data_IF_483243650054
#
_entry.id   IF_483243650054
#
_cell.length_a   1.000
_cell.length_b   1.000
_cell.length_c   1.000
_cell.angle_alpha   90.00
_cell.angle_beta   90.00
_cell.angle_gamma   90.00
#
_symmetry.space_group_name_H-M   'P 1'
#
loop_
_entity.id
_entity.type
_entity.pdbx_description
1 polymer ?
#
# COMPACT_ATOMS: atom_id res chain seq x y z
N UNK A 1 18.75 18.75 -25.55
CA UNK A 1 17.66 18.73 -24.79
C UNK A 1 17.46 16.92 -24.32
N UNK A 2 18.33 16.35 -23.21
CA UNK A 2 17.85 15.19 -22.94
C UNK A 2 16.41 15.52 -21.70
N UNK A 3 15.43 15.24 -22.68
CA UNK A 3 14.24 15.36 -21.79
C UNK A 3 14.51 14.00 -21.13
N UNK A 4 15.04 13.63 -19.88
CA UNK A 4 14.98 12.41 -19.18
C UNK A 4 13.56 12.10 -18.77
N UNK A 5 12.91 10.60 -19.86
CA UNK A 5 11.73 9.73 -19.41
C UNK A 5 11.76 9.68 -18.08
N UNK A 6 10.99 10.93 -17.37
CA UNK A 6 10.52 10.30 -16.14
C UNK A 6 9.76 8.97 -16.04
N UNK A 7 10.49 7.93 -16.01
CA UNK A 7 9.66 6.21 -16.12
C UNK A 7 8.84 6.64 -15.15
N UNK A 8 7.51 7.15 -15.97
CA UNK A 8 6.03 6.99 -15.38
C UNK A 8 6.56 5.38 -14.66
N UNK A 9 6.02 5.26 -13.17
CA UNK A 9 6.04 3.89 -11.94
C UNK A 9 5.04 3.01 -12.71
N UNK A 10 5.57 1.72 -13.16
CA UNK A 10 4.31 1.22 -13.06
C UNK A 10 3.69 0.51 -12.38
N UNK A 11 2.41 0.05 -12.52
CA UNK A 11 1.67 -0.33 -11.19
C UNK A 11 2.38 -0.85 -10.15
N UNK A 12 3.20 -1.99 -10.81
CA UNK A 12 4.02 -3.05 -9.85
C UNK A 12 5.12 -1.81 -8.94
N UNK A 13 5.66 -0.99 -9.75
CA UNK A 13 6.51 -0.40 -8.96
C UNK A 13 5.44 0.34 -7.73
N UNK A 14 4.57 1.04 -8.34
CA UNK A 14 3.57 1.33 -7.35
C UNK A 14 2.81 0.77 -5.94
N UNK A 15 2.71 -0.60 -6.30
CA UNK A 15 2.27 -1.43 -5.16
C UNK A 15 3.51 -1.63 -4.46
N UNK A 16 5.01 -1.98 -5.45
CA UNK A 16 6.22 -2.50 -4.17
C UNK A 16 6.36 -1.26 -3.40
N UNK A 17 6.33 0.40 -3.92
CA UNK A 17 6.30 1.41 -2.61
C UNK A 17 5.39 1.31 -1.78
N UNK A 18 3.32 1.31 -2.03
CA UNK A 18 2.70 1.09 -1.32
C UNK A 18 3.17 0.06 -0.42
N UNK A 19 3.50 -1.27 -0.86
CA UNK A 19 4.29 -2.20 0.28
C UNK A 19 5.49 -2.15 1.44
N UNK A 20 6.09 -1.67 0.95
CA UNK A 20 7.12 -0.98 1.64
C UNK A 20 6.86 -0.55 2.75
N UNK A 21 6.37 1.07 2.37
CA UNK A 21 5.35 1.60 3.45
C UNK A 21 4.69 0.84 4.63
N UNK A 22 3.78 0.46 3.92
CA UNK A 22 3.19 -0.42 5.02
C UNK A 22 3.55 -1.64 5.84
N UNK A 23 4.46 -2.42 5.25
CA UNK A 23 5.37 -2.89 6.60
C UNK A 23 5.92 -2.32 7.53
N UNK A 24 6.58 -1.15 6.85
CA UNK A 24 7.15 -0.38 7.87
C UNK A 24 5.82 0.45 8.97
N UNK A 25 4.79 -0.22 9.04
CA UNK A 25 3.41 0.45 9.78
C UNK A 25 3.30 -1.26 10.97
N UNK A 26 3.50 -2.00 10.27
CA UNK A 26 2.94 -3.10 10.77
C UNK A 26 3.54 -3.58 11.50
N UNK A 27 4.65 -3.10 12.54
CA UNK A 27 5.43 -3.32 13.96
C UNK A 27 5.02 -4.74 15.06
N UNK A 28 3.54 -4.34 14.94
CA UNK A 28 2.87 -4.89 16.16
C UNK A 28 2.14 -6.20 15.61
N UNK A 29 2.64 -6.71 13.85
CA UNK A 29 2.01 -7.82 13.28
C UNK A 29 3.29 -8.66 13.39
N UNK A 30 3.08 -10.04 13.70
CA UNK A 30 4.02 -11.22 13.47
C UNK A 30 4.60 -11.10 12.08
N UNK A 31 5.95 -11.11 12.11
CA UNK A 31 6.71 -10.59 10.94
C UNK A 31 6.42 -11.61 9.78
N UNK A 32 5.82 -13.48 10.06
CA UNK A 32 5.51 -13.98 9.41
C UNK A 32 4.05 -13.69 8.59
N UNK A 33 3.51 -13.07 9.01
CA UNK A 33 1.99 -12.35 8.91
C UNK A 33 2.27 -11.15 8.10
N UNK A 34 3.00 -10.31 8.35
CA UNK A 34 3.14 -9.02 7.74
C UNK A 34 3.12 -8.40 6.03
N UNK A 35 3.69 -10.11 5.83
CA UNK A 35 3.32 -9.96 4.12
C UNK A 35 2.34 -9.73 3.35
N UNK A 36 1.58 -11.24 3.77
CA UNK A 36 -0.08 -11.07 3.92
C UNK A 36 -1.02 -9.99 4.13
N UNK A 37 -0.60 -9.25 5.13
CA UNK A 37 -1.48 -7.94 6.23
C UNK A 37 -1.45 -7.15 5.26
N UNK A 38 -0.12 -7.11 4.59
CA UNK A 38 0.04 -6.00 3.51
C UNK A 38 -0.55 -6.00 2.66
N UNK A 39 -0.59 -7.03 2.12
CA UNK A 39 -1.33 -7.58 0.50
C UNK A 39 -2.90 -7.17 0.68
N UNK A 40 -3.09 -7.86 1.95
CA UNK A 40 -4.60 -7.71 1.94
C UNK A 40 -4.96 -5.92 2.18
N UNK A 41 -4.22 -5.34 3.02
CA UNK A 41 -4.68 -3.87 3.24
C UNK A 41 -4.50 -3.15 1.50
N UNK A 42 -3.55 -3.20 0.95
CA UNK A 42 -3.03 -2.82 -0.20
C UNK A 42 -4.50 -3.33 -1.32
N UNK A 43 -5.01 -4.31 -1.24
CA UNK A 43 -6.30 -5.13 -1.92
C UNK A 43 -7.83 -4.05 -1.61
N UNK A 44 -7.70 -2.77 -0.65
CA UNK A 44 -8.73 -2.25 -0.09
C UNK A 44 -8.90 -1.11 -1.28
N UNK A 45 -7.84 -1.06 -2.17
CA UNK A 45 -7.62 0.58 -2.95
C UNK A 45 -8.39 0.07 -3.97
N UNK A 46 -9.01 0.86 -4.32
CA UNK A 46 -10.14 1.08 -5.99
C UNK A 46 -8.54 1.15 -6.95
N UNK A 47 -9.27 0.16 -7.99
CA UNK A 47 -8.00 0.01 -9.21
C UNK A 47 -7.67 1.24 -9.53
N UNK A 48 -8.87 2.29 -9.86
CA UNK A 48 -8.74 3.62 -9.98
C UNK A 48 -7.59 4.91 -9.38
N UNK A 49 -7.62 4.21 -8.05
CA UNK A 49 -7.04 4.70 -7.14
C UNK A 49 -5.23 4.88 -7.62
N UNK A 50 -4.92 3.81 -8.05
CA UNK A 50 -3.45 3.34 -8.53
C UNK A 50 -3.44 3.95 -9.60
N UNK A 51 -4.20 4.61 -11.35
CA UNK A 51 -4.24 5.01 -12.20
C UNK A 51 -4.25 6.30 -11.58
N UNK A 52 -4.90 6.81 -10.58
CA UNK A 52 -5.12 8.60 -10.28
C UNK A 52 -3.99 9.09 -9.79
N UNK A 53 -2.98 8.29 -8.89
CA UNK A 53 -1.80 8.50 -8.12
C UNK A 53 -0.46 8.52 -9.00
N UNK A 54 0.06 9.48 -8.58
CA UNK A 54 1.76 8.97 -8.89
C UNK A 54 2.65 7.83 -8.32
N UNK A 55 2.32 8.13 -7.30
CA UNK A 55 3.08 7.64 -6.31
C UNK A 55 2.33 6.09 -5.31
N UNK A 56 3.11 5.52 -4.91
CA UNK A 56 2.33 3.60 -4.50
C UNK A 56 2.09 4.26 -3.21
N UNK A 57 2.88 5.13 -2.44
CA UNK A 57 2.93 5.55 -1.05
C UNK A 57 1.34 6.62 -0.86
N UNK A 58 1.12 7.53 -1.64
CA UNK A 58 -0.21 8.18 -1.74
C UNK A 58 -1.42 7.05 -1.90
N UNK A 59 -1.24 6.28 -2.43
CA UNK A 59 -2.48 5.57 -2.64
C UNK A 59 -2.20 4.68 -1.65
N UNK A 60 -1.47 4.38 -0.58
CA UNK A 60 -1.19 3.77 0.75
C UNK A 60 -1.91 4.71 2.20
N UNK A 61 -1.68 5.78 1.82
CA UNK A 61 -2.09 6.75 2.63
C UNK A 61 -3.89 7.02 2.38
N UNK A 62 -4.39 7.08 0.96
CA UNK A 62 -5.63 7.25 0.82
C UNK A 62 -6.62 5.69 1.10
N UNK A 63 -5.81 4.53 1.39
CA UNK A 63 -6.43 3.39 1.80
C UNK A 63 -6.66 3.69 3.45
N UNK A 64 -5.62 4.28 4.18
CA UNK A 64 -5.58 4.55 5.40
C UNK A 64 -6.49 6.09 5.96
N UNK A 65 -7.12 6.62 5.08
CA UNK A 65 -7.42 7.62 5.29
C UNK A 65 -9.18 6.73 4.56
N UNK A 66 -9.68 6.28 3.64
CA UNK A 66 -10.93 5.85 3.45
C UNK A 66 -11.04 4.85 3.70
N UNK A 67 -10.06 3.78 4.35
CA UNK A 67 -10.57 2.21 4.48
C UNK A 67 -10.15 2.04 5.64
N UNK A 68 -10.02 3.07 6.70
CA UNK A 68 -9.39 3.08 8.15
C UNK A 68 -10.46 1.97 8.94
N UNK A 69 -11.35 1.57 8.96
CA UNK A 69 -11.95 0.59 9.72
C UNK A 69 -11.80 -0.94 9.36
N UNK A 70 -11.79 -0.47 7.91
CA UNK A 70 -11.06 -2.16 7.59
C UNK A 70 -9.81 -2.29 7.80
N UNK A 71 -8.72 -1.29 6.61
CA UNK A 71 -7.34 -1.80 7.46
C UNK A 71 -6.68 -2.08 8.84
N UNK A 72 -7.70 -1.46 10.13
CA UNK A 72 -7.42 -1.52 11.18
C UNK A 72 -7.68 -3.18 11.45
N UNK A 73 -9.43 -3.62 10.86
CA UNK A 73 -9.77 -4.77 11.20
C UNK A 73 -8.98 -5.92 10.86
N UNK A 74 -8.28 -5.80 9.63
CA UNK A 74 -6.85 -6.78 8.98
C UNK A 74 -6.11 -6.94 10.15
N UNK A 75 -5.35 -5.64 10.66
CA UNK A 75 -4.12 -5.45 11.57
C UNK A 75 -4.56 -5.83 12.78
N UNK A 76 -5.71 -5.91 13.17
CA UNK A 76 -6.46 -6.65 14.72
C UNK A 76 -6.70 -7.92 14.53
N UNK A 77 -6.88 -8.29 13.26
CA UNK A 77 -7.14 -10.15 13.13
C UNK A 77 -5.87 -10.59 13.25
N UNK A 78 -5.00 -10.14 12.51
CA UNK A 78 -3.56 -10.84 12.10
C UNK A 78 -2.42 -11.10 13.63
N UNK A 79 -2.78 -10.00 14.77
CA UNK A 79 -2.17 -9.33 15.58
C UNK A 79 -2.55 -10.97 16.91
N UNK A 80 -3.72 -11.28 16.74
CA UNK A 80 -4.39 -12.20 17.64
C UNK A 80 -3.52 -13.51 17.01
#
# INVERSE_FOLDING_TARGET
MKIGDAKRATLADKMADAKELCMTRLRSVPREKRDAVADAILALADPEWWDRRHKGSDVFLLILESRKAEAMKIIQEATK
#
